data_IF_748391897373
#
_entry.id   IF_748391897373
#
_cell.length_a   1.000
_cell.length_b   1.000
_cell.length_c   1.000
_cell.angle_alpha   90.00
_cell.angle_beta   90.00
_cell.angle_gamma   90.00
#
_symmetry.space_group_name_H-M   'P 1'
#
loop_
_entity.id
_entity.type
_entity.pdbx_description
1 polymer ?
#
# COMPACT_ATOMS: atom_id res chain seq x y z
N UNK A 1 -9.76 -24.05 -14.45
CA UNK A 1 -8.30 -23.72 -14.56
C UNK A 1 -8.33 -23.94 -15.64
N UNK A 2 -7.60 -22.93 -16.40
CA UNK A 2 -6.52 -23.30 -17.58
C UNK A 2 -5.30 -22.78 -17.81
N UNK A 3 -4.70 -23.53 -18.05
CA UNK A 3 -3.21 -23.20 -17.86
C UNK A 3 -2.46 -23.31 -19.34
N UNK A 4 -1.98 -22.26 -19.81
CA UNK A 4 -1.42 -22.25 -21.15
C UNK A 4 0.29 -22.94 -21.22
N UNK A 5 -0.38 -24.20 -22.38
CA UNK A 5 1.06 -25.23 -22.46
C UNK A 5 2.25 -24.81 -21.99
N UNK A 6 2.82 -23.22 -22.43
CA UNK A 6 3.75 -23.01 -22.33
C UNK A 6 4.16 -22.11 -21.17
N UNK A 7 3.45 -21.99 -20.22
CA UNK A 7 3.63 -21.79 -19.06
C UNK A 7 4.80 -22.39 -18.18
N UNK A 8 5.32 -21.89 -17.23
CA UNK A 8 5.79 -22.95 -16.11
C UNK A 8 5.86 -23.19 -14.88
N UNK A 9 5.04 -24.05 -14.78
CA UNK A 9 4.19 -24.22 -13.26
C UNK A 9 4.90 -25.23 -12.32
N UNK A 10 5.61 -24.59 -11.83
CA UNK A 10 6.52 -25.56 -10.86
C UNK A 10 5.66 -26.72 -10.00
N UNK A 11 6.43 -28.03 -9.46
CA UNK A 11 6.10 -28.87 -8.99
C UNK A 11 5.90 -28.53 -7.64
N UNK A 12 5.00 -28.71 -6.96
CA UNK A 12 4.36 -27.53 -5.72
C UNK A 12 3.29 -26.65 -5.45
N UNK A 13 3.58 -25.92 -6.39
CA UNK A 13 2.90 -24.77 -7.18
C UNK A 13 1.20 -25.17 -6.47
N UNK A 14 0.43 -24.67 -5.74
CA UNK A 14 -1.15 -24.49 -5.44
C UNK A 14 -1.88 -23.84 -6.16
N UNK A 15 -2.76 -23.90 -6.99
CA UNK A 15 -3.33 -23.55 -7.99
C UNK A 15 -5.23 -23.77 -7.74
N UNK A 16 -5.71 -22.64 -6.92
CA UNK A 16 -7.11 -22.85 -6.83
C UNK A 16 -8.08 -23.22 -7.99
N UNK A 17 -9.16 -23.67 -7.96
CA UNK A 17 -10.39 -23.48 -8.85
C UNK A 17 -10.42 -22.47 -9.79
N UNK A 18 -10.51 -22.40 -10.56
CA UNK A 18 -10.56 -21.17 -12.13
C UNK A 18 -9.61 -20.24 -11.99
N UNK A 19 -8.37 -20.82 -11.31
CA UNK A 19 -7.24 -20.14 -11.90
C UNK A 19 -6.79 -20.08 -13.53
N UNK A 20 -6.36 -19.27 -13.98
CA UNK A 20 -5.95 -19.10 -15.27
C UNK A 20 -4.21 -18.58 -15.45
N UNK A 21 -3.61 -18.85 -16.29
CA UNK A 21 -1.95 -19.32 -16.46
C UNK A 21 -1.66 -18.85 -17.75
N UNK A 22 -1.19 -17.43 -18.07
CA UNK A 22 -1.09 -17.30 -19.80
C UNK A 22 0.42 -17.94 -19.99
N UNK A 23 0.61 -17.73 -21.57
CA UNK A 23 2.11 -17.69 -21.81
C UNK A 23 2.57 -17.82 -21.41
N UNK A 24 4.06 -18.13 -20.95
CA UNK A 24 5.29 -18.06 -20.47
C UNK A 24 5.81 -17.14 -19.35
N UNK A 25 4.43 -17.32 -18.10
CA UNK A 25 4.29 -17.20 -17.03
C UNK A 25 5.13 -18.20 -15.96
N UNK A 26 5.49 -17.56 -14.80
CA UNK A 26 6.10 -18.75 -14.37
C UNK A 26 5.81 -18.93 -12.80
N UNK A 27 5.63 -19.73 -12.31
CA UNK A 27 4.95 -20.15 -11.29
C UNK A 27 6.07 -20.94 -10.37
N UNK A 28 6.28 -20.21 -8.87
CA UNK A 28 7.55 -20.85 -8.36
C UNK A 28 7.13 -21.46 -7.24
N UNK A 29 7.43 -22.99 -6.68
CA UNK A 29 7.13 -24.30 -5.79
C UNK A 29 6.32 -23.60 -4.86
N UNK A 30 6.53 -23.18 -3.84
CA UNK A 30 6.00 -22.50 -2.85
C UNK A 30 4.89 -21.28 -3.20
N UNK A 31 4.60 -21.43 -4.40
CA UNK A 31 3.46 -20.43 -4.48
C UNK A 31 1.74 -20.76 -4.30
N UNK A 32 1.03 -20.15 -3.54
CA UNK A 32 -0.50 -20.71 -3.80
C UNK A 32 -1.43 -19.21 -3.91
N UNK A 33 -1.97 -20.04 -4.91
CA UNK A 33 -3.04 -19.03 -6.11
C UNK A 33 -4.51 -19.30 -5.73
N UNK A 34 -5.04 -18.60 -5.40
CA UNK A 34 -6.76 -17.95 -4.48
C UNK A 34 -7.66 -18.81 -6.01
N UNK A 35 -8.76 -18.75 -5.87
CA UNK A 35 -9.61 -18.81 -6.80
C UNK A 35 -10.08 -17.76 -7.28
N UNK A 36 -10.03 -18.43 -9.35
CA UNK A 36 -10.54 -16.88 -10.07
C UNK A 36 -8.95 -16.17 -10.84
N UNK A 37 -8.58 -15.96 -9.54
CA UNK A 37 -7.29 -15.35 -10.21
C UNK A 37 -6.50 -15.56 -11.45
N UNK A 38 -6.34 -14.59 -12.22
CA UNK A 38 -5.56 -14.56 -13.71
C UNK A 38 -3.82 -13.64 -13.73
N UNK A 39 -3.13 -14.90 -14.21
CA UNK A 39 -1.85 -14.57 -13.99
C UNK A 39 -1.40 -14.20 -15.99
N UNK A 40 -1.14 -13.26 -16.05
CA UNK A 40 -1.13 -12.74 -17.50
C UNK A 40 0.38 -13.27 -17.66
N UNK A 41 0.71 -13.60 -19.26
CA UNK A 41 1.93 -13.91 -20.41
C UNK A 41 3.29 -13.13 -19.47
N UNK A 42 4.05 -13.85 -19.37
CA UNK A 42 5.04 -13.73 -19.15
C UNK A 42 5.68 -12.99 -17.82
N UNK A 43 4.45 -13.00 -16.39
CA UNK A 43 4.30 -12.64 -15.56
C UNK A 43 5.10 -13.81 -14.42
N UNK A 44 5.77 -13.32 -13.40
CA UNK A 44 6.29 -14.23 -12.86
C UNK A 44 5.99 -13.93 -10.88
N UNK A 45 5.54 -15.24 -10.87
CA UNK A 45 4.95 -15.60 -9.06
C UNK A 45 6.03 -16.52 -8.72
N UNK A 46 6.53 -15.78 -6.87
CA UNK A 46 7.78 -16.77 -7.31
C UNK A 46 7.83 -16.83 -5.48
N UNK A 47 8.78 -17.22 -4.78
CA UNK A 47 8.56 -17.29 -3.15
C UNK A 47 7.74 -17.65 -2.75
N UNK A 48 7.83 -17.45 -1.41
CA UNK A 48 6.96 -17.96 -0.60
C UNK A 48 5.43 -16.97 -0.55
N UNK A 49 5.28 -17.26 -1.77
CA UNK A 49 3.41 -16.30 -1.97
C UNK A 49 2.61 -16.62 -1.71
N UNK A 50 1.35 -16.38 -1.09
CA UNK A 50 0.05 -16.35 -1.10
C UNK A 50 -0.74 -15.36 -2.10
N UNK A 51 -1.17 -15.82 -3.05
CA UNK A 51 -1.98 -14.37 -3.52
C UNK A 51 -3.51 -15.26 -3.46
N UNK A 52 -4.53 -14.12 -2.71
CA UNK A 52 -5.83 -14.57 -2.74
C UNK A 52 -6.67 -14.74 -3.81
N UNK A 53 -8.08 -14.47 -3.94
CA UNK A 53 -9.02 -14.79 -4.85
C UNK A 53 -9.57 -13.39 -5.91
N UNK A 54 -9.42 -13.95 -7.49
CA UNK A 54 -9.96 -12.96 -8.14
C UNK A 54 -8.39 -11.69 -8.50
N UNK A 55 -7.33 -12.10 -8.09
CA UNK A 55 -5.98 -11.08 -8.30
C UNK A 55 -6.33 -10.98 -9.97
N UNK A 56 -5.81 -10.25 -10.46
CA UNK A 56 -5.53 -9.83 -12.23
C UNK A 56 -3.98 -9.40 -11.78
N UNK A 57 -3.00 -10.23 -12.19
CA UNK A 57 -1.15 -10.25 -12.37
C UNK A 57 -1.18 -10.11 -13.91
N UNK A 58 -0.44 -8.26 -14.73
CA UNK A 58 -0.73 -8.63 -15.85
C UNK A 58 1.01 -8.79 -16.58
N UNK A 59 1.27 -9.00 -17.73
CA UNK A 59 2.78 -9.38 -18.01
C UNK A 59 3.71 -8.17 -17.47
N UNK A 60 4.70 -9.46 -17.58
CA UNK A 60 6.11 -8.75 -16.90
C UNK A 60 5.72 -8.01 -15.48
N UNK A 61 5.07 -8.38 -14.64
CA UNK A 61 5.09 -8.34 -13.08
C UNK A 61 5.20 -9.07 -12.60
N UNK A 62 6.27 -9.11 -11.68
CA UNK A 62 7.48 -9.84 -10.62
C UNK A 62 6.83 -9.88 -9.15
N UNK A 63 5.81 -10.75 -8.59
CA UNK A 63 5.37 -11.04 -7.50
C UNK A 63 5.91 -12.30 -7.01
N UNK A 64 6.56 -11.66 -5.40
CA UNK A 64 7.08 -12.36 -4.31
C UNK A 64 8.69 -13.08 -4.67
N UNK A 65 9.54 -11.90 -5.54
CA UNK A 65 10.71 -12.00 -5.85
C UNK A 65 11.49 -11.81 -4.70
N UNK A 66 13.21 -11.72 -4.47
CA UNK A 66 13.76 -11.24 -3.00
C UNK A 66 13.73 -10.14 -3.08
N UNK A 67 13.99 -9.69 -1.73
CA UNK A 67 14.51 -8.16 -1.62
C UNK A 67 15.35 -7.47 -1.75
N UNK A 68 15.05 -6.31 -2.46
CA UNK A 68 16.50 -5.79 -2.40
C UNK A 68 17.25 -4.74 -1.57
N UNK A 69 17.71 -5.97 -0.59
CA UNK A 69 18.54 -5.33 0.48
C UNK A 69 19.75 -6.16 0.61
N UNK A 70 21.30 -5.98 0.26
CA UNK A 70 22.42 -6.07 0.19
C UNK A 70 22.57 -7.34 1.71
N UNK A 71 21.75 -7.29 2.57
CA UNK A 71 22.16 -8.28 3.79
C UNK A 71 20.80 -9.35 3.97
N UNK A 72 19.69 -9.62 2.84
CA UNK A 72 19.37 -10.35 2.46
C UNK A 72 19.96 -11.89 2.02
N UNK A 73 20.08 -13.01 2.56
CA UNK A 73 20.67 -14.62 2.43
C UNK A 73 20.13 -15.57 2.11
N UNK A 74 18.96 -15.37 1.28
CA UNK A 74 18.06 -16.32 1.13
C UNK A 74 17.40 -16.91 1.93
N UNK A 75 16.48 -16.24 3.20
CA UNK A 75 15.43 -16.84 4.34
C UNK A 75 14.47 -16.88 3.44
N UNK A 76 13.49 -18.04 3.96
CA UNK A 76 12.14 -18.44 3.45
C UNK A 76 11.16 -17.37 3.89
N UNK A 77 10.87 -16.17 3.72
CA UNK A 77 10.15 -14.87 4.01
C UNK A 77 9.35 -15.18 3.27
N UNK A 78 7.96 -14.10 3.05
CA UNK A 78 7.08 -14.42 2.56
C UNK A 78 6.35 -12.98 1.71
N UNK A 79 5.24 -12.92 1.35
CA UNK A 79 4.35 -12.34 0.78
C UNK A 79 3.16 -13.18 0.70
N UNK A 80 2.23 -12.45 1.27
CA UNK A 80 0.81 -12.68 1.54
C UNK A 80 -0.20 -10.93 0.99
N UNK A 81 -1.19 -11.76 -0.27
CA UNK A 81 -1.89 -10.89 -0.74
C UNK A 81 -3.37 -10.98 -0.80
N UNK A 82 -4.32 -10.01 -0.52
CA UNK A 82 -5.46 -10.18 -0.37
C UNK A 82 -6.00 -10.56 -2.07
N UNK A 83 -7.41 -10.64 -1.84
CA UNK A 83 -8.29 -10.69 -3.47
C UNK A 83 -8.88 -9.54 -3.69
N UNK A 84 -8.90 -9.53 -5.22
CA UNK A 84 -9.39 -8.65 -5.95
C UNK A 84 -8.20 -7.42 -6.45
N UNK A 85 -7.02 -7.58 -6.19
CA UNK A 85 -6.41 -6.79 -6.45
C UNK A 85 -5.74 -7.08 -7.91
N UNK A 86 -5.27 -5.73 -8.71
CA UNK A 86 -4.83 -5.27 -9.98
C UNK A 86 -3.32 -5.05 -9.68
N UNK A 87 -2.60 -5.97 -10.28
CA UNK A 87 -1.15 -5.53 -10.59
C UNK A 87 -0.55 -5.63 -12.16
N UNK A 88 -0.53 -3.89 -12.58
CA UNK A 88 -0.03 -3.95 -14.08
C UNK A 88 1.45 -4.09 -14.48
N UNK A 89 1.90 -3.91 -15.57
CA UNK A 89 2.44 -4.46 -15.93
C UNK A 89 4.13 -3.67 -15.48
N UNK A 90 4.98 -4.52 -15.16
CA UNK A 90 6.48 -4.30 -14.91
C UNK A 90 6.07 -3.73 -13.11
N UNK A 91 5.02 -3.92 -12.77
CA UNK A 91 5.00 -3.96 -11.29
C UNK A 91 5.27 -5.09 -10.67
N UNK A 92 6.50 -4.91 -9.50
CA UNK A 92 7.20 -5.73 -8.37
C UNK A 92 6.75 -5.67 -7.01
N UNK A 93 6.55 -6.53 -6.18
CA UNK A 93 6.36 -7.16 -4.90
C UNK A 93 7.27 -7.49 -4.48
N UNK A 94 8.30 -7.26 -3.93
CA UNK A 94 9.45 -8.00 -2.77
C UNK A 94 8.92 -8.68 -1.70
N UNK A 95 9.06 -10.02 -1.29
CA UNK A 95 8.91 -10.69 0.00
C UNK A 95 9.71 -9.84 0.91
N UNK A 96 9.13 -10.12 2.43
CA UNK A 96 10.26 -9.57 3.77
C UNK A 96 11.45 -9.71 3.99
N UNK A 97 12.09 -9.15 5.09
CA UNK A 97 13.45 -9.62 5.64
C UNK A 97 13.28 -10.43 7.04
N UNK A 98 14.52 -11.51 6.93
CA UNK A 98 13.84 -12.34 8.44
C UNK A 98 14.64 -11.07 9.70
N UNK A 99 14.83 -10.04 9.49
CA UNK A 99 15.57 -9.08 10.36
C UNK A 99 14.20 -8.57 10.96
N UNK A 100 12.96 -8.13 10.09
CA UNK A 100 11.90 -7.43 10.71
C UNK A 100 10.65 -8.45 10.58
N UNK A 101 9.70 -8.18 10.32
CA UNK A 101 8.33 -9.00 10.20
C UNK A 101 8.64 -10.34 9.24
N UNK A 102 9.57 -10.56 8.54
CA UNK A 102 10.07 -11.49 7.59
C UNK A 102 8.62 -11.31 6.36
N UNK A 103 7.87 -10.81 6.36
CA UNK A 103 6.64 -10.90 5.49
C UNK A 103 6.37 -9.18 5.27
N UNK A 104 5.89 -9.18 3.82
CA UNK A 104 5.70 -8.19 2.70
C UNK A 104 3.75 -8.78 2.89
N UNK A 105 2.76 -7.43 3.21
CA UNK A 105 1.30 -7.77 3.31
C UNK A 105 0.95 -6.66 2.16
N UNK A 106 -0.13 -6.91 1.37
CA UNK A 106 -0.75 -6.03 0.44
C UNK A 106 -2.29 -6.99 0.63
N UNK A 107 -3.57 -5.83 1.07
CA UNK A 107 -4.50 -6.24 1.25
C UNK A 107 -5.55 -6.24 0.29
N UNK A 108 -6.75 -5.86 0.14
CA UNK A 108 -8.00 -6.47 -0.80
C UNK A 108 -7.75 -4.83 -1.92
N UNK A 109 -8.39 -5.36 -2.78
CA UNK A 109 -8.76 -4.43 -3.86
C UNK A 109 -8.03 -3.41 -4.56
N UNK A 110 -6.72 -3.16 -4.71
CA UNK A 110 -6.03 -2.32 -5.01
C UNK A 110 -5.77 -1.90 -6.23
N UNK A 111 -5.37 -1.70 -6.88
CA UNK A 111 -4.62 -1.18 -8.38
C UNK A 111 -3.15 -0.57 -8.24
N UNK A 112 -2.35 -1.53 -8.26
CA UNK A 112 -0.80 -1.20 -8.83
C UNK A 112 -0.75 -0.73 -10.18
N UNK A 113 -0.58 0.40 -10.72
CA UNK A 113 -0.36 0.39 -12.28
C UNK A 113 0.94 0.36 -12.49
N UNK A 114 1.21 0.34 -14.04
CA UNK A 114 2.33 0.00 -14.79
C UNK A 114 3.70 0.36 -13.75
N UNK A 115 4.70 -0.14 -13.07
CA UNK A 115 5.99 0.08 -13.16
C UNK A 115 5.84 0.68 -11.35
N UNK A 116 4.71 0.29 -10.82
CA UNK A 116 5.02 0.55 -9.21
C UNK A 116 5.80 -0.41 -8.63
N UNK A 117 6.08 -0.38 -7.25
CA UNK A 117 6.73 -0.94 -6.75
C UNK A 117 6.87 -0.86 -5.14
N UNK A 118 6.47 -1.95 -4.51
CA UNK A 118 6.45 -2.49 -3.34
C UNK A 118 7.44 -3.35 -2.19
N UNK A 119 8.20 -2.55 -1.93
CA UNK A 119 9.64 -3.96 -1.55
C UNK A 119 9.44 -4.09 -0.03
N UNK A 120 10.29 -4.63 0.35
CA UNK A 120 10.01 -5.98 1.14
C UNK A 120 9.80 -5.08 2.87
N UNK A 121 8.94 -6.34 3.71
CA UNK A 121 7.77 -5.71 5.01
C UNK A 121 7.18 -4.58 5.47
N UNK A 122 6.93 -4.32 4.28
CA UNK A 122 5.47 -3.06 3.81
C UNK A 122 4.71 -3.67 3.96
N UNK A 123 3.47 -2.84 4.79
CA UNK A 123 2.30 -3.28 4.71
C UNK A 123 1.26 -2.56 4.25
N UNK A 124 0.84 -2.96 3.23
CA UNK A 124 -0.54 -2.26 2.39
C UNK A 124 -2.02 -2.48 2.75
N UNK A 125 -2.84 -1.44 2.73
CA UNK A 125 -4.04 -1.69 3.35
C UNK A 125 -5.05 -2.19 1.71
N UNK A 126 -6.23 -1.64 2.07
CA UNK A 126 -7.36 -2.30 0.86
C UNK A 126 -7.36 -0.79 -0.05
N UNK A 127 -8.18 -1.32 -0.96
CA UNK A 127 -9.08 -0.03 -1.65
C UNK A 127 -7.68 1.15 -2.28
N UNK A 128 -7.03 0.90 -2.12
CA UNK A 128 -5.52 1.64 -2.44
C UNK A 128 -5.31 1.89 -4.10
N UNK A 129 -4.83 2.99 -4.40
CA UNK A 129 -4.32 2.97 -5.50
C UNK A 129 -2.96 3.51 -6.20
N UNK A 130 -2.25 3.01 -6.40
CA UNK A 130 -0.52 2.88 -6.87
C UNK A 130 -0.92 4.24 -8.15
N UNK A 131 -0.66 4.75 -8.49
CA UNK A 131 -0.37 4.90 -10.28
C UNK A 131 0.59 4.84 -10.17
N UNK A 132 1.27 5.21 -11.90
CA UNK A 132 2.39 4.85 -12.40
C UNK A 132 3.89 5.14 -11.97
N UNK A 133 4.59 4.27 -11.76
CA UNK A 133 5.78 4.46 -10.91
C UNK A 133 5.78 5.06 -9.40
N UNK A 134 4.82 4.60 -8.65
CA UNK A 134 4.68 4.98 -7.36
C UNK A 134 5.51 3.96 -6.60
N UNK A 135 6.63 4.31 -6.15
CA UNK A 135 7.34 3.33 -5.19
C UNK A 135 7.54 3.67 -3.74
N UNK A 136 7.30 2.50 -2.64
CA UNK A 136 7.48 2.05 -1.41
C UNK A 136 9.08 1.74 -1.66
N UNK A 137 9.91 2.01 -0.66
CA UNK A 137 11.06 1.93 0.66
C UNK A 137 10.86 0.52 1.65
N UNK A 138 11.51 -0.08 1.79
CA UNK A 138 10.94 -0.85 2.86
C UNK A 138 10.50 -0.85 4.27
N UNK A 139 9.68 -1.60 5.01
CA UNK A 139 8.91 -1.77 5.84
C UNK A 139 7.99 0.22 6.23
N UNK A 140 7.70 0.33 5.12
CA UNK A 140 6.18 1.57 4.61
C UNK A 140 5.09 0.87 5.40
N UNK A 141 4.00 1.41 5.81
CA UNK A 141 2.87 1.20 6.27
C UNK A 141 1.71 2.08 5.62
N UNK A 142 0.98 1.75 4.42
CA UNK A 142 -0.19 2.28 4.22
C UNK A 142 -1.68 1.76 4.53
N UNK A 143 -2.39 2.85 5.07
CA UNK A 143 -3.89 2.27 5.14
C UNK A 143 -4.53 2.29 4.05
N UNK A 144 -5.83 1.76 4.67
CA UNK A 144 -7.00 1.83 3.31
C UNK A 144 -7.28 3.40 2.66
N UNK A 145 -7.58 2.98 1.34
CA UNK A 145 -8.23 4.37 0.81
C UNK A 145 -7.39 5.00 0.19
N UNK A 146 -5.54 4.85 0.42
CA UNK A 146 -4.32 5.72 -0.21
C UNK A 146 -4.27 5.84 -1.26
N UNK A 147 -4.44 6.84 -1.96
CA UNK A 147 -3.58 7.32 -3.51
C UNK A 147 -2.51 7.93 -3.47
N UNK A 148 -1.49 7.02 -3.60
CA UNK A 148 -0.49 7.46 -4.75
C UNK A 148 -0.47 7.93 -6.01
N UNK A 149 -0.28 9.11 -6.10
CA UNK A 149 0.37 9.56 -7.60
C UNK A 149 1.47 9.53 -8.67
N UNK A 150 1.34 9.54 -9.84
CA UNK A 150 2.19 8.76 -10.26
C UNK A 150 3.99 9.57 -9.90
N UNK A 151 5.00 8.87 -9.78
CA UNK A 151 6.19 9.28 -9.66
C UNK A 151 6.20 8.90 -8.24
N UNK A 152 5.17 9.06 -7.20
CA UNK A 152 5.82 9.49 -5.80
C UNK A 152 6.53 8.46 -4.94
N UNK A 153 7.30 8.62 -4.36
CA UNK A 153 8.47 7.83 -3.87
C UNK A 153 8.35 8.28 -2.19
N UNK A 154 8.09 6.79 -1.65
CA UNK A 154 8.23 6.87 0.20
C UNK A 154 9.07 6.44 0.46
N UNK A 155 9.75 7.18 1.37
CA UNK A 155 10.74 6.84 2.79
C UNK A 155 10.84 5.37 3.51
N UNK A 156 11.53 4.62 3.47
CA UNK A 156 11.44 3.77 4.55
C UNK A 156 11.20 3.98 6.02
N UNK A 157 10.53 2.96 6.10
CA UNK A 157 9.90 3.20 7.48
C UNK A 157 8.49 4.49 7.70
N UNK A 158 8.16 5.16 6.47
CA UNK A 158 7.29 6.12 7.15
C UNK A 158 5.97 5.35 6.80
N UNK A 159 5.07 5.78 7.50
CA UNK A 159 3.10 5.75 7.65
C UNK A 159 2.90 6.77 6.62
N UNK A 160 1.11 6.05 5.88
CA UNK A 160 0.92 6.77 5.35
C UNK A 160 -0.68 6.14 5.95
N UNK A 161 -1.67 7.69 6.55
CA UNK A 161 -2.80 7.03 7.24
C UNK A 161 -4.03 6.89 6.37
N UNK A 162 -5.03 5.86 6.44
CA UNK A 162 -6.15 6.35 5.71
C UNK A 162 -6.91 7.36 4.84
N UNK A 163 -7.34 6.94 3.66
CA UNK A 163 -7.93 8.16 2.74
C UNK A 163 -7.01 9.37 2.73
N UNK A 164 -5.45 9.36 2.63
CA UNK A 164 -4.35 10.52 2.24
C UNK A 164 -4.18 10.19 0.61
N UNK A 165 -4.20 11.34 0.18
CA UNK A 165 -3.68 11.18 -1.23
C UNK A 165 -2.27 12.09 -1.50
N UNK A 166 -1.40 10.90 -2.07
CA UNK A 166 -0.24 11.74 -2.07
C UNK A 166 -0.19 12.26 -3.72
N UNK A 167 -0.09 13.67 -4.07
CA UNK A 167 0.35 14.06 -5.25
C UNK A 167 1.46 13.72 -5.77
N UNK A 168 1.28 14.11 -7.44
CA UNK A 168 2.44 13.20 -8.39
C UNK A 168 3.78 13.96 -7.89
N UNK A 169 4.68 13.13 -8.38
CA UNK A 169 5.98 13.85 -7.86
C UNK A 169 6.66 13.81 -6.52
N UNK A 170 5.91 13.23 -5.55
CA UNK A 170 6.09 13.47 -4.09
C UNK A 170 7.21 12.63 -3.32
N UNK A 171 8.12 13.23 -2.60
CA UNK A 171 8.88 12.53 -1.64
C UNK A 171 8.49 12.65 -0.40
N UNK A 172 8.12 11.61 0.03
CA UNK A 172 7.36 11.56 1.49
C UNK A 172 8.89 10.65 2.23
N UNK A 173 9.10 11.80 2.93
CA UNK A 173 9.97 11.36 4.05
C UNK A 173 9.74 11.32 5.66
N UNK A 174 8.49 11.44 5.65
CA UNK A 174 7.94 11.67 7.50
C UNK A 174 6.57 10.87 7.03
N UNK A 175 5.78 10.88 8.09
CA UNK A 175 4.38 10.22 8.54
C UNK A 175 3.43 11.57 7.91
N UNK A 176 2.41 10.73 7.14
CA UNK A 176 1.21 11.24 6.82
C UNK A 176 0.19 11.01 7.41
N UNK A 177 -0.76 12.00 8.17
CA UNK A 177 -2.03 11.62 8.93
C UNK A 177 -2.90 10.77 7.63
N UNK A 178 -3.73 10.48 8.48
CA UNK A 178 -5.46 10.05 7.55
C UNK A 178 -5.99 11.14 7.15
N UNK A 179 -6.02 11.23 6.04
CA UNK A 179 -7.41 12.00 5.26
C UNK A 179 -6.39 13.54 4.41
N UNK A 180 -4.96 13.25 4.87
CA UNK A 180 -4.63 14.51 4.15
C UNK A 180 -3.67 14.53 2.93
N UNK A 181 -4.26 15.63 2.09
CA UNK A 181 -3.35 15.74 0.90
C UNK A 181 -1.81 16.40 1.11
N UNK A 182 -0.92 15.42 0.57
CA UNK A 182 0.43 15.57 0.71
C UNK A 182 0.91 15.90 -0.85
N UNK A 183 2.03 17.41 -0.59
CA UNK A 183 2.07 17.39 -2.06
C UNK A 183 4.13 17.87 -1.61
N UNK A 184 4.93 17.86 -2.68
CA UNK A 184 6.02 18.33 -2.79
C UNK A 184 7.22 17.62 -2.74
N UNK A 185 8.54 18.02 -2.36
CA UNK A 185 9.97 17.18 -2.39
C UNK A 185 10.75 18.35 -1.87
N UNK A 186 10.88 17.97 -0.41
CA UNK A 186 9.78 16.67 0.74
C UNK A 186 8.37 17.19 0.74
N UNK A 187 7.60 16.37 1.37
CA UNK A 187 6.18 16.29 1.18
C UNK A 187 5.75 17.20 2.36
N UNK A 188 4.92 18.36 1.85
CA UNK A 188 4.27 19.03 2.95
C UNK A 188 2.34 19.11 3.45
N UNK A 189 2.37 18.94 3.87
CA UNK A 189 0.94 19.00 4.29
C UNK A 189 0.12 20.23 3.45
N UNK A 190 -0.77 19.76 2.57
CA UNK A 190 -1.36 20.84 1.82
C UNK A 190 -2.66 21.27 1.76
N UNK A 191 -3.65 20.03 1.92
CA UNK A 191 -4.80 19.99 2.45
C UNK A 191 -5.54 18.93 2.86
N UNK A 192 -6.87 19.10 3.50
CA UNK A 192 -7.50 17.45 3.32
C UNK A 192 -7.88 17.01 2.11
N UNK A 193 -7.93 15.56 1.85
CA UNK A 193 -8.61 15.17 0.50
C UNK A 193 -9.99 15.13 0.49
N UNK A 194 -10.87 16.36 0.40
CA UNK A 194 -12.04 16.53 0.26
C UNK A 194 -13.05 15.58 -0.21
N UNK A 195 -12.50 15.74 -1.65
CA UNK A 195 -12.84 15.36 -3.08
C UNK A 195 -13.31 13.21 -2.69
N UNK A 196 -11.75 13.25 -2.16
CA UNK A 196 -11.83 11.75 -2.13
C UNK A 196 -12.60 10.92 -0.89
N UNK A 197 -12.99 11.64 0.41
CA UNK A 197 -13.97 11.59 1.75
C UNK A 197 -15.46 11.90 0.83
N UNK A 198 -15.40 12.61 0.00
CA UNK A 198 -16.69 13.06 -0.34
C UNK A 198 -17.47 11.69 -1.31
N UNK A 199 -16.60 11.24 -2.22
CA UNK A 199 -16.57 10.38 -3.05
C UNK A 199 -16.91 8.68 -1.81
N UNK A 200 -16.28 8.86 -0.93
CA UNK A 200 -16.21 7.52 -0.29
C UNK A 200 -17.46 7.47 0.59
N UNK A 201 -18.45 8.82 0.35
CA UNK A 201 -19.51 8.43 1.33
C UNK A 201 -19.81 9.16 2.85
N UNK A 202 -17.93 9.89 3.09
CA UNK A 202 -18.32 11.30 4.09
C UNK A 202 -19.39 12.25 4.09
N UNK A 203 -20.01 12.65 5.15
CA UNK A 203 -20.89 13.62 5.09
C UNK A 203 -20.36 14.70 5.45
N UNK A 204 -21.35 15.85 4.92
CA UNK A 204 -20.68 17.16 4.51
C UNK A 204 -19.98 17.49 6.01
N UNK A 205 -20.68 17.40 7.21
CA UNK A 205 -20.24 17.52 8.48
C UNK A 205 -19.06 17.15 8.63
N UNK A 206 -18.70 15.49 8.29
CA UNK A 206 -17.58 14.77 9.17
C UNK A 206 -16.49 15.34 8.37
N UNK A 207 -16.28 15.98 6.87
CA UNK A 207 -15.45 16.57 5.54
C UNK A 207 -14.92 17.99 6.57
N UNK A 208 -16.05 18.28 7.20
CA UNK A 208 -15.70 19.67 7.83
C UNK A 208 -15.13 19.30 9.43
N UNK A 209 -15.26 18.50 9.74
CA UNK A 209 -14.71 18.33 11.24
C UNK A 209 -13.30 17.85 10.90
N UNK A 210 -13.47 16.82 9.74
CA UNK A 210 -11.81 16.68 9.79
C UNK A 210 -10.54 18.28 8.88
N UNK A 211 -11.45 18.89 8.44
CA UNK A 211 -10.97 20.12 7.75
C UNK A 211 -10.23 21.19 8.67
N UNK A 212 -10.96 21.07 10.09
CA UNK A 212 -11.11 21.83 11.35
C UNK A 212 -9.74 21.22 12.09
N UNK A 213 -9.81 19.48 12.44
CA UNK A 213 -8.82 18.89 12.57
C UNK A 213 -7.28 19.09 11.94
N UNK A 214 -7.21 19.32 10.56
CA UNK A 214 -6.38 19.68 9.63
C UNK A 214 -5.53 20.97 10.31
N UNK A 215 -6.99 22.06 10.62
CA UNK A 215 -6.01 23.35 10.74
C UNK A 215 -5.67 23.66 11.81
N UNK A 216 -6.41 22.88 13.05
CA UNK A 216 -5.79 22.56 14.41
C UNK A 216 -4.19 22.30 14.26
N UNK A 217 -4.29 21.46 13.26
CA UNK A 217 -2.86 20.33 13.38
C UNK A 217 -1.97 21.05 12.74
N UNK A 218 -2.52 21.81 11.71
CA UNK A 218 -1.26 22.49 10.93
C UNK A 218 -1.55 23.92 10.58
N UNK A 219 -2.10 24.42 11.10
CA UNK A 219 -3.07 26.14 10.73
C UNK A 219 -2.79 27.04 12.13
N UNK A 220 -3.01 26.96 13.11
CA UNK A 220 -3.38 26.86 14.42
C UNK A 220 -1.96 27.76 15.39
N UNK A 221 -0.82 27.71 14.77
CA UNK A 221 0.45 28.13 15.69
C UNK A 221 0.50 27.15 16.80
N UNK A 222 -0.41 26.41 17.07
CA UNK A 222 0.04 25.46 18.12
C UNK A 222 1.23 24.45 18.30
N UNK A 223 1.95 24.21 19.57
CA UNK A 223 2.50 23.45 19.84
C UNK A 223 2.22 21.84 19.50
N UNK A 224 2.77 20.92 19.10
CA UNK A 224 1.97 19.83 18.60
C UNK A 224 1.35 18.72 20.07
N UNK A 225 2.00 18.75 20.96
CA UNK A 225 1.16 18.43 22.09
C UNK A 225 -0.04 18.88 22.41
N UNK A 226 -0.38 20.78 22.32
CA UNK A 226 -1.66 20.96 22.63
C UNK A 226 -2.38 20.74 21.29
N UNK A 227 -2.21 21.00 19.92
CA UNK A 227 -2.83 20.41 18.91
C UNK A 227 -3.58 19.08 19.05
N UNK A 228 -2.72 18.11 19.51
CA UNK A 228 -3.25 16.82 19.66
C UNK A 228 -4.00 16.55 20.78
N UNK A 229 -3.90 17.46 22.11
CA UNK A 229 -5.02 17.54 22.93
C UNK A 229 -6.30 18.08 22.69
N UNK A 230 -6.65 19.35 21.98
CA UNK A 230 -7.71 19.43 21.02
C UNK A 230 -8.26 18.18 20.19
N UNK A 231 -7.14 17.56 19.30
CA UNK A 231 -7.82 16.44 18.67
C UNK A 231 -8.28 15.23 19.70
N UNK A 232 -7.99 15.19 21.01
CA UNK A 232 -8.59 13.94 21.72
C UNK A 232 -10.09 14.49 22.07
N UNK A 233 -9.66 16.08 22.44
CA UNK A 233 -11.41 16.44 22.69
C UNK A 233 -12.38 16.04 21.72
N UNK A 234 -11.78 16.65 20.55
CA UNK A 234 -13.14 16.72 18.88
C UNK A 234 -13.25 15.31 19.38
N UNK A 235 -12.07 14.08 19.11
CA UNK A 235 -12.54 13.37 18.83
C UNK A 235 -14.05 12.37 19.86
N UNK A 236 -13.70 12.74 20.80
CA UNK A 236 -14.77 12.04 21.96
C UNK A 236 -16.53 12.47 21.58
N UNK A 237 -16.51 13.06 20.60
CA UNK A 237 -18.20 13.23 19.72
C UNK A 237 -18.07 13.31 17.94
N UNK A 238 -16.77 13.38 17.80
CA UNK A 238 -16.26 13.04 16.16
C UNK A 238 -15.67 12.23 16.15
N UNK A 239 -16.38 11.20 15.74
CA UNK A 239 -15.35 9.60 15.60
C UNK A 239 -14.39 10.00 14.54
N UNK A 240 -14.61 10.58 13.35
CA UNK A 240 -14.07 10.50 11.88
C UNK A 240 -12.75 11.05 12.74
N UNK A 241 -12.19 11.73 13.98
CA UNK A 241 -11.53 12.14 14.41
C UNK A 241 -10.48 11.52 15.01
N UNK A 242 -10.59 9.99 15.26
CA UNK A 242 -10.26 9.12 15.93
C UNK A 242 -8.99 8.59 15.17
N UNK A 243 -9.48 8.44 14.28
CA UNK A 243 -8.03 7.86 13.35
C UNK A 243 -6.69 8.88 12.97
N UNK A 244 -7.02 10.40 13.28
CA UNK A 244 -6.23 11.39 13.66
C UNK A 244 -5.26 10.93 14.90
N UNK A 245 -5.85 10.78 15.73
CA UNK A 245 -5.08 10.74 17.03
C UNK A 245 -4.53 9.76 17.21
N UNK A 246 -5.05 8.19 16.89
CA UNK A 246 -4.50 7.14 17.00
C UNK A 246 -3.07 7.09 15.75
N UNK A 247 -3.43 7.45 14.69
CA UNK A 247 -2.19 7.95 13.94
C UNK A 247 -1.16 8.38 14.45
N UNK A 248 -1.27 9.56 14.80
CA UNK A 248 0.11 10.06 15.38
C UNK A 248 -0.12 10.02 17.05
N UNK A 249 -0.36 9.13 17.52
CA UNK A 249 0.46 8.38 18.55
C UNK A 249 1.21 7.07 18.48
N UNK A 250 0.66 6.42 17.19
CA UNK A 250 1.62 5.56 17.06
C UNK A 250 3.12 6.12 15.86
N UNK A 251 2.83 7.12 15.42
CA UNK A 251 4.25 7.64 14.46
C UNK A 251 5.67 7.83 15.05
N UNK A 252 6.32 7.29 14.40
CA UNK A 252 7.67 7.15 14.87
C UNK A 252 8.59 7.94 13.48
N UNK A 253 8.37 8.27 12.67
CA UNK A 253 9.36 9.04 11.78
C UNK A 253 8.96 10.37 11.52
N UNK A 254 7.61 11.48 13.10
CA UNK A 254 7.60 12.85 12.85
C UNK A 254 6.72 12.69 11.23
N UNK A 255 5.73 13.75 12.12
CA UNK A 255 4.46 13.86 11.01
C UNK A 255 5.38 14.92 9.77
N UNK A 256 4.98 15.02 8.43
CA UNK A 256 4.33 16.10 7.69
C UNK A 256 4.21 17.16 7.84
N UNK A 257 5.45 18.35 8.21
CA UNK A 257 5.30 19.52 8.78
C UNK A 257 5.76 20.81 7.82
#
# INVERSE_FOLDING_TARGET
MSIDPRAVVAEGAKLAPGVQVGAYAIIGPDVEIGEGTVIGPHAVVTGWTRLGARNKVFQFASIGDAPQDKKYAGEPTRVEIGDDNVFREYVTVNRGTAKDKGITRVGDDNLFMASSHVAHDCVVGSHCVFANLATLAGHVEIGDHVILAGFTGVHQFCKIGSHAFIANNTAVTRDVPPYIMAVGHPAEPHSVNATGLSRRGFSTEQVRNIKNAFRTLYRSDLPLEEAVTRLREAAATQPEIVPFVEFIGRSTRSLVR
#
